data_IF_194684759464
#
_entry.id   IF_194684759464
#
_cell.length_a   1.000
_cell.length_b   1.000
_cell.length_c   1.000
_cell.angle_alpha   90.00
_cell.angle_beta   90.00
_cell.angle_gamma   90.00
#
_symmetry.space_group_name_H-M   'P 1'
#
loop_
_entity.id
_entity.type
_entity.pdbx_description
1 polymer ?
#
# COMPACT_ATOMS: atom_id res chain seq x y z
N UNK A 1 -8.68 9.29 8.21
CA UNK A 1 -7.43 9.54 6.71
C UNK A 1 -5.75 9.37 7.95
N UNK A 2 -5.52 8.58 6.93
CA UNK A 2 -3.78 8.23 7.74
C UNK A 2 -3.58 9.60 7.90
N UNK A 3 -3.04 10.15 8.92
CA UNK A 3 -2.24 11.78 9.44
C UNK A 3 -0.70 10.85 9.51
N UNK A 4 0.02 10.93 8.04
CA UNK A 4 1.66 10.60 8.66
C UNK A 4 2.08 12.19 9.13
N UNK A 5 3.06 11.62 10.20
CA UNK A 5 3.59 12.41 10.84
C UNK A 5 4.62 13.66 9.97
N UNK A 6 5.65 14.35 10.21
CA UNK A 6 6.35 14.91 9.67
C UNK A 6 7.20 14.42 9.28
N UNK A 7 7.99 14.42 7.96
CA UNK A 7 9.20 13.78 7.39
C UNK A 7 10.21 13.56 8.78
N UNK A 8 10.41 14.55 9.57
CA UNK A 8 11.59 14.42 10.91
C UNK A 8 11.26 13.52 11.56
N UNK A 9 9.86 13.54 11.90
CA UNK A 9 8.73 13.02 13.02
C UNK A 9 9.07 11.29 13.22
N UNK A 10 9.91 10.80 13.80
CA UNK A 10 10.00 8.82 13.85
C UNK A 10 8.66 8.53 14.64
N UNK A 11 7.57 7.96 13.97
CA UNK A 11 6.71 8.10 14.63
C UNK A 11 6.74 5.97 14.23
N UNK A 12 6.69 5.14 15.65
CA UNK A 12 6.34 3.94 15.25
C UNK A 12 4.78 3.53 14.79
N UNK A 13 5.00 2.35 14.01
CA UNK A 13 3.58 2.12 13.95
C UNK A 13 2.49 1.84 14.91
N UNK A 14 2.57 1.82 15.85
CA UNK A 14 1.89 1.48 16.84
C UNK A 14 1.29 2.54 17.78
N UNK A 15 1.79 3.69 17.11
CA UNK A 15 1.68 5.41 17.15
C UNK A 15 0.67 6.47 16.14
N UNK A 16 0.69 5.21 15.29
CA UNK A 16 -0.17 5.92 14.23
C UNK A 16 -1.42 5.97 14.82
N UNK A 17 -2.40 6.77 14.86
CA UNK A 17 -3.96 6.87 15.12
C UNK A 17 -4.58 6.70 13.60
N UNK A 18 -5.31 5.87 13.63
CA UNK A 18 -6.43 5.69 11.98
C UNK A 18 -7.44 6.86 12.90
N UNK A 19 -7.60 7.67 12.49
CA UNK A 19 -9.11 8.39 12.16
C UNK A 19 -10.22 8.24 11.08
N UNK A 20 -11.43 7.85 11.35
CA UNK A 20 -12.35 7.33 10.22
C UNK A 20 -13.12 8.68 10.03
N UNK A 21 -12.84 9.17 8.33
CA UNK A 21 -13.69 10.05 8.00
C UNK A 21 -14.86 10.39 8.41
N UNK A 22 -15.79 11.40 9.26
CA UNK A 22 -16.31 11.26 9.27
C UNK A 22 -17.98 11.19 8.37
N UNK A 23 -17.35 11.49 7.23
CA UNK A 23 -18.17 11.27 5.54
C UNK A 23 -18.24 10.21 5.49
N UNK A 24 -18.26 8.68 6.19
CA UNK A 24 -19.08 7.71 5.64
C UNK A 24 -20.51 7.88 5.41
N UNK A 25 -20.70 8.99 4.77
CA UNK A 25 -22.81 9.32 4.55
C UNK A 25 -23.60 8.11 3.96
N UNK A 26 -22.63 7.14 3.28
CA UNK A 26 -23.76 6.13 2.52
C UNK A 26 -22.61 5.50 2.40
N UNK A 27 -23.33 4.15 2.19
CA UNK A 27 -22.96 2.52 2.00
C UNK A 27 -22.46 2.76 0.59
N UNK A 28 -22.66 3.62 -0.56
CA UNK A 28 -21.38 3.45 -1.67
C UNK A 28 -20.55 4.28 -1.37
N UNK A 29 -20.59 4.98 -0.76
CA UNK A 29 -19.28 5.73 -0.18
C UNK A 29 -18.61 4.74 0.63
N UNK A 30 -18.45 3.83 1.67
CA UNK A 30 -17.84 2.98 2.09
C UNK A 30 -17.61 2.34 1.82
N UNK A 31 -18.32 1.37 0.63
CA UNK A 31 -17.88 0.34 -0.20
C UNK A 31 -16.83 0.75 -0.78
N UNK A 32 -16.81 1.96 -1.81
CA UNK A 32 -15.56 2.87 -2.47
C UNK A 32 -14.47 2.87 -1.50
N UNK A 33 -14.57 3.01 -0.04
CA UNK A 33 -13.06 3.17 0.41
C UNK A 33 -12.92 1.89 0.68
N UNK A 34 -13.54 0.80 1.12
CA UNK A 34 -13.56 -0.78 1.29
C UNK A 34 -12.47 -1.34 0.08
N UNK A 35 -12.96 -1.30 -0.81
CA UNK A 35 -12.39 -1.49 -1.97
C UNK A 35 -11.17 -0.96 -2.48
N UNK A 36 -11.08 0.16 -2.46
CA UNK A 36 -10.12 1.42 -2.65
C UNK A 36 -9.01 0.96 -1.51
N UNK A 37 -9.29 0.56 -0.56
CA UNK A 37 -8.41 0.20 0.27
C UNK A 37 -7.48 -1.55 0.52
N UNK A 38 -8.49 -2.14 -0.47
CA UNK A 38 -7.59 -3.50 -1.01
C UNK A 38 -6.88 -3.49 -2.26
N UNK A 39 -7.50 -2.81 -3.31
CA UNK A 39 -7.08 -2.68 -4.56
C UNK A 39 -5.48 -1.79 -4.07
N UNK A 40 -5.66 -0.68 -3.40
CA UNK A 40 -4.97 0.19 -3.04
C UNK A 40 -3.45 -0.40 -2.28
N UNK A 41 -3.67 -1.32 -1.33
CA UNK A 41 -2.75 -2.46 -0.70
C UNK A 41 -1.79 -3.17 -1.95
N UNK A 42 -2.62 -3.89 -2.98
CA UNK A 42 -1.83 -4.45 -4.06
C UNK A 42 -1.27 -3.52 -4.78
N UNK A 43 -2.08 -2.26 -5.01
CA UNK A 43 -1.27 -1.59 -6.08
C UNK A 43 0.19 -0.77 -5.73
N UNK A 44 0.39 -0.37 -4.01
CA UNK A 44 1.45 -0.46 -3.27
C UNK A 44 2.54 -0.84 -3.16
N UNK A 45 1.88 -2.33 -2.79
CA UNK A 45 2.74 -3.66 -3.09
C UNK A 45 3.69 -3.46 -4.27
N UNK A 46 2.68 -3.70 -5.21
CA UNK A 46 3.24 -3.23 -7.14
C UNK A 46 4.59 -2.77 -7.27
N UNK A 47 3.93 -1.54 -7.04
CA UNK A 47 4.76 -0.50 -6.74
C UNK A 47 5.95 -0.28 -6.07
N UNK A 48 5.76 -0.43 -5.05
CA UNK A 48 6.96 -0.66 -4.03
C UNK A 48 8.37 -1.97 -4.34
N UNK A 49 7.62 -3.27 -4.57
CA UNK A 49 8.43 -4.40 -5.40
C UNK A 49 9.41 -3.99 -5.99
N UNK A 50 9.21 -3.32 -6.91
CA UNK A 50 10.59 -2.40 -8.13
C UNK A 50 11.70 -2.00 -7.51
N UNK A 51 11.25 -1.44 -6.10
CA UNK A 51 12.37 -0.44 -6.06
C UNK A 51 12.79 -0.95 -4.21
N UNK A 52 12.30 -2.19 -4.31
CA UNK A 52 12.75 -2.73 -2.79
C UNK A 52 14.13 -3.41 -2.83
N UNK A 53 14.63 -3.00 -1.65
CA UNK A 53 16.18 -2.72 -0.74
C UNK A 53 16.51 -1.44 -1.66
N UNK A 54 16.04 -0.93 -2.74
CA UNK A 54 16.83 -0.21 -3.27
C UNK A 54 17.56 1.54 -1.84
N UNK A 55 18.35 1.99 -2.20
CA UNK A 55 18.55 3.31 -1.04
C UNK A 55 17.60 4.27 -1.51
N UNK A 56 17.31 5.19 -0.57
CA UNK A 56 16.52 6.76 -0.87
C UNK A 56 17.04 7.39 -1.59
N UNK A 57 18.26 7.66 -2.09
CA UNK A 57 19.11 8.75 -2.37
C UNK A 57 19.01 7.69 -4.03
N UNK A 58 18.85 6.31 -4.26
CA UNK A 58 18.48 5.96 -5.79
C UNK A 58 17.30 6.55 -6.46
N UNK A 59 16.36 6.67 -5.59
CA UNK A 59 15.11 7.48 -5.80
C UNK A 59 14.90 8.62 -6.44
N UNK A 60 15.79 9.64 -5.81
CA UNK A 60 15.90 10.71 -6.09
C UNK A 60 15.98 10.77 -7.71
N UNK A 61 17.00 9.97 -8.48
CA UNK A 61 17.03 9.74 -10.00
C UNK A 61 16.29 8.74 -10.67
N UNK A 62 15.63 8.03 -9.58
CA UNK A 62 15.01 6.71 -10.65
C UNK A 62 13.20 7.02 -9.63
N UNK A 63 12.65 8.12 -9.68
CA UNK A 63 11.80 7.76 -9.14
C UNK A 63 10.43 7.00 -9.74
N UNK A 64 9.50 6.23 -8.85
CA UNK A 64 8.74 5.38 -9.54
C UNK A 64 7.91 6.50 -9.94
N UNK A 65 7.34 6.17 -11.57
CA UNK A 65 6.09 6.96 -11.82
C UNK A 65 5.06 6.00 -12.52
N UNK A 66 5.63 4.75 -12.37
CA UNK A 66 4.52 3.55 -12.95
C UNK A 66 4.86 2.29 -12.95
N UNK A 67 3.91 1.53 -13.19
CA UNK A 67 4.18 -0.04 -12.70
C UNK A 67 5.60 -0.45 -13.30
N UNK A 68 6.56 -1.01 -12.66
CA UNK A 68 7.68 -1.16 -13.52
C UNK A 68 7.91 -2.90 -13.66
N UNK A 69 8.63 -3.55 -14.63
CA UNK A 69 8.90 -4.67 -14.36
C UNK A 69 10.81 -4.61 -13.50
N UNK A 70 10.65 -5.97 -13.28
CA UNK A 70 12.08 -5.93 -12.41
C UNK A 70 11.89 -6.16 -10.83
N UNK A 71 12.88 -5.00 -9.99
CA UNK A 71 12.99 -5.26 -8.92
C UNK A 71 13.84 -6.58 -8.26
N UNK A 72 13.95 -7.03 -7.24
CA UNK A 72 14.99 -7.83 -6.87
C UNK A 72 14.24 -9.27 -6.76
N UNK A 73 13.11 -9.22 -6.92
CA UNK A 73 12.39 -10.53 -7.96
C UNK A 73 12.04 -10.86 -9.22
N UNK A 74 12.61 -9.70 -9.79
CA UNK A 74 11.91 -9.88 -11.55
C UNK A 74 10.84 -9.68 -11.86
N UNK A 75 10.05 -9.56 -11.33
CA UNK A 75 8.99 -9.22 -11.20
C UNK A 75 8.57 -8.63 -12.67
N UNK A 76 7.04 -9.20 -13.23
CA UNK A 76 6.00 -8.29 -13.99
C UNK A 76 5.74 -7.33 -13.87
N UNK A 77 5.51 -6.15 -14.92
CA UNK A 77 4.91 -4.77 -14.17
C UNK A 77 3.30 -4.97 -13.39
N UNK A 78 3.19 -4.55 -12.38
CA UNK A 78 1.54 -4.49 -11.60
C UNK A 78 1.83 -6.40 -10.65
N UNK A 79 2.76 -7.09 -10.85
CA UNK A 79 2.83 -8.37 -9.95
C UNK A 79 3.04 -7.86 -8.73
N UNK A 80 2.18 -8.16 -7.36
CA UNK A 80 2.59 -7.96 -6.16
C UNK A 80 3.26 -9.25 -5.29
N UNK A 81 3.83 -9.16 -4.26
CA UNK A 81 4.22 -9.74 -3.51
C UNK A 81 3.67 -10.82 -2.33
N UNK A 82 4.36 -11.05 -1.17
CA UNK A 82 3.76 -11.59 -0.08
C UNK A 82 2.55 -10.69 0.86
N UNK A 83 2.61 -9.14 1.18
CA UNK A 83 1.96 -7.78 1.29
C UNK A 83 0.54 -8.54 1.04
N UNK A 84 0.55 -8.64 -0.64
CA UNK A 84 -1.07 -9.00 -1.10
C UNK A 84 -1.28 -10.41 -0.83
N UNK A 85 -0.55 -11.45 -1.11
CA UNK A 85 -0.62 -12.87 -0.85
C UNK A 85 -1.37 -13.13 0.65
N UNK A 86 -0.93 -12.62 1.50
CA UNK A 86 -1.17 -12.51 2.92
C UNK A 86 -2.59 -11.78 3.21
N UNK A 87 -2.72 -10.68 2.79
CA UNK A 87 -4.12 -9.89 2.73
C UNK A 87 -5.35 -10.74 2.13
N UNK A 88 -5.06 -11.56 1.15
CA UNK A 88 -5.92 -12.19 0.45
C UNK A 88 -6.06 -13.50 1.22
N UNK A 89 -4.90 -13.89 1.43
CA UNK A 89 -5.06 -15.30 2.84
C UNK A 89 -5.93 -14.82 3.67
N UNK A 90 -6.01 -13.53 4.93
CA UNK A 90 -6.56 -13.04 5.39
C UNK A 90 -8.27 -13.04 5.35
N UNK A 91 -8.35 -12.23 4.39
CA UNK A 91 -9.56 -11.85 3.65
C UNK A 91 -10.49 -13.02 3.07
N UNK A 92 -9.66 -14.23 2.75
CA UNK A 92 -10.34 -15.41 2.27
C UNK A 92 -10.86 -16.18 3.60
N UNK A 93 -9.94 -16.04 4.75
CA UNK A 93 -10.27 -16.99 5.86
C UNK A 93 -11.80 -16.00 6.46
N UNK A 94 -11.95 -14.73 6.15
CA UNK A 94 -13.14 -13.98 6.88
C UNK A 94 -14.51 -14.24 5.96
N UNK A 95 -14.46 -14.82 5.04
CA UNK A 95 -15.55 -15.01 3.78
C UNK A 95 -15.85 -17.01 3.41
N UNK A 96 -14.72 -17.35 3.78
CA UNK A 96 -15.11 -18.84 4.31
C UNK A 96 -14.94 -19.18 5.90
#
# INVERSE_FOLDING_TARGET
>A
MIKFPSPHDRVLPHQIQVTFPEDLATKEVTLDRVIGSLIGLAVGDALGASVEFRPRDYLLHHPVSDMQKGGTWGLNAGQWTDDTSMALCLASSFIT
#
